data_IF_325842560224
#
_entry.id   IF_325842560224
#
_cell.length_a   1.000
_cell.length_b   1.000
_cell.length_c   1.000
_cell.angle_alpha   90.00
_cell.angle_beta   90.00
_cell.angle_gamma   90.00
#
_symmetry.space_group_name_H-M   'P 1'
#
loop_
_entity.id
_entity.type
_entity.pdbx_description
1 polymer ?
#
# COMPACT_ATOMS: atom_id res chain seq x y z
N UNK A 1 7.87 48.30 -46.39
CA UNK A 1 8.36 47.07 -45.61
C UNK A 1 9.61 46.89 -45.24
N UNK A 2 9.74 47.12 -43.83
CA UNK A 2 11.24 46.93 -43.14
C UNK A 2 11.30 45.66 -42.61
N UNK A 3 12.21 44.40 -43.23
CA UNK A 3 12.49 43.56 -42.00
C UNK A 3 13.92 43.25 -41.97
N UNK A 4 13.69 42.31 -40.91
CA UNK A 4 14.57 42.35 -40.41
C UNK A 4 15.98 42.90 -39.56
N UNK A 5 16.73 42.93 -38.61
CA UNK A 5 17.10 42.13 -37.82
C UNK A 5 18.08 42.10 -36.20
N UNK A 6 17.83 41.79 -35.32
CA UNK A 6 18.41 40.83 -34.59
C UNK A 6 19.68 41.44 -33.32
N UNK A 7 19.32 41.37 -32.14
CA UNK A 7 20.39 41.58 -31.13
C UNK A 7 20.16 41.53 -29.81
N UNK A 8 19.56 40.38 -29.07
CA UNK A 8 20.48 39.74 -28.49
C UNK A 8 21.64 39.79 -27.50
N UNK A 9 20.91 40.16 -26.05
CA UNK A 9 22.18 40.19 -24.72
C UNK A 9 20.79 39.82 -23.63
N UNK A 10 20.74 38.82 -23.35
CA UNK A 10 20.21 38.31 -21.98
C UNK A 10 21.16 37.40 -21.68
N UNK A 11 22.16 37.73 -20.82
CA UNK A 11 23.27 36.34 -20.27
C UNK A 11 22.41 36.27 -18.52
N UNK A 12 22.24 34.75 -18.78
CA UNK A 12 21.37 34.45 -17.38
C UNK A 12 22.54 34.14 -17.12
N UNK A 13 23.85 34.29 -16.26
CA UNK A 13 24.69 33.41 -15.28
C UNK A 13 23.62 33.40 -14.28
N UNK A 14 23.42 32.10 -13.87
CA UNK A 14 22.77 32.19 -12.88
C UNK A 14 22.97 30.30 -12.61
N UNK A 15 24.10 30.16 -11.57
CA UNK A 15 24.31 29.25 -10.83
C UNK A 15 24.97 27.53 -11.39
N UNK A 16 25.68 27.20 -11.00
CA UNK A 16 26.49 26.28 -10.14
C UNK A 16 25.49 25.54 -9.02
N UNK A 17 24.29 25.13 -9.65
CA UNK A 17 23.72 23.93 -8.79
C UNK A 17 24.98 22.69 -8.77
N UNK A 18 25.82 22.69 -7.60
CA UNK A 18 26.35 20.73 -7.95
C UNK A 18 25.25 20.12 -7.64
N UNK A 19 23.73 19.71 -7.61
CA UNK A 19 23.24 19.08 -7.91
C UNK A 19 24.19 17.48 -7.65
N UNK A 20 24.34 17.40 -6.27
CA UNK A 20 24.37 16.50 -5.34
C UNK A 20 23.31 15.49 -5.92
N UNK A 21 23.50 14.80 -6.94
CA UNK A 21 22.63 13.63 -7.56
C UNK A 21 22.45 12.42 -6.65
N UNK A 22 21.68 12.78 -5.51
CA UNK A 22 21.71 11.83 -4.41
C UNK A 22 20.55 10.70 -5.85
N UNK A 23 21.90 9.39 -5.70
CA UNK A 23 21.20 8.32 -6.12
C UNK A 23 19.93 8.01 -5.98
N UNK A 24 18.80 8.31 -6.13
CA UNK A 24 17.47 8.06 -6.07
C UNK A 24 17.27 6.76 -6.82
N UNK A 25 17.65 5.84 -5.52
CA UNK A 25 17.75 4.42 -5.32
C UNK A 25 16.00 4.16 -5.39
N UNK A 26 15.81 3.52 -6.69
CA UNK A 26 13.84 3.47 -6.86
C UNK A 26 14.02 2.30 -6.12
N UNK A 27 13.65 2.50 -5.21
CA UNK A 27 12.87 1.34 -4.17
C UNK A 27 11.99 0.93 -4.89
N UNK A 28 11.05 1.31 -5.26
CA UNK A 28 10.15 0.90 -6.16
C UNK A 28 9.54 -0.43 -6.85
N UNK A 29 11.18 -0.82 -7.08
CA UNK A 29 11.03 -2.04 -8.10
C UNK A 29 11.73 -3.21 -6.67
N UNK A 30 11.86 -3.18 -5.62
CA UNK A 30 12.21 -4.34 -4.21
C UNK A 30 11.11 -4.87 -3.92
N UNK A 31 10.60 -6.26 -4.15
CA UNK A 31 9.88 -6.91 -3.87
C UNK A 31 9.89 -6.79 -2.65
N UNK A 32 10.97 -7.01 -1.88
CA UNK A 32 11.14 -7.26 -0.42
C UNK A 32 10.43 -6.41 0.54
N UNK A 33 10.93 -5.00 0.15
CA UNK A 33 10.35 -4.00 0.43
C UNK A 33 8.62 -3.68 0.09
N UNK A 34 8.42 -4.22 -0.56
CA UNK A 34 7.01 -3.96 -1.03
C UNK A 34 5.89 -5.00 -0.22
N UNK A 35 6.98 -6.54 0.13
CA UNK A 35 5.88 -7.09 0.59
C UNK A 35 6.11 -7.15 2.32
N UNK A 36 6.92 -6.10 2.83
CA UNK A 36 7.18 -5.81 3.98
C UNK A 36 6.06 -4.37 4.21
N UNK A 37 5.71 -3.99 3.46
CA UNK A 37 4.72 -2.82 3.31
C UNK A 37 3.23 -3.01 2.74
N UNK A 38 2.87 -4.46 2.05
CA UNK A 38 1.88 -4.89 2.41
C UNK A 38 2.04 -5.57 3.74
N UNK A 39 2.44 -6.05 4.43
CA UNK A 39 2.58 -7.03 5.33
C UNK A 39 2.17 -5.88 7.06
N UNK A 40 2.44 -4.55 6.36
CA UNK A 40 2.45 -3.38 7.53
C UNK A 40 0.60 -3.10 7.72
N UNK A 41 0.26 -2.87 6.11
CA UNK A 41 -0.68 -2.55 5.40
C UNK A 41 -2.48 -3.51 6.22
N UNK A 42 -2.04 -4.90 5.78
CA UNK A 42 -3.04 -5.65 6.09
C UNK A 42 -3.09 -5.99 7.61
N UNK A 43 -1.98 -6.27 8.51
CA UNK A 43 -2.03 -6.09 10.20
C UNK A 43 -2.70 -4.72 10.38
N UNK A 44 -2.43 -3.62 9.87
CA UNK A 44 -3.50 -2.45 10.23
C UNK A 44 -4.45 -2.51 10.23
N UNK A 45 -5.20 -2.92 8.87
CA UNK A 45 -6.37 -3.12 8.38
C UNK A 45 -6.85 -3.74 9.13
N UNK A 46 -6.54 -5.02 9.53
CA UNK A 46 -7.16 -5.88 10.45
C UNK A 46 -7.62 -5.17 11.89
N UNK A 47 -6.59 -4.72 12.48
CA UNK A 47 -6.51 -3.95 13.15
C UNK A 47 -7.76 -2.99 13.51
N UNK A 48 -7.52 -1.80 12.63
CA UNK A 48 -8.75 -1.21 12.52
C UNK A 48 -10.08 -1.64 12.16
N UNK A 49 -10.44 -2.59 11.50
CA UNK A 49 -11.67 -3.45 11.16
C UNK A 49 -12.02 -4.41 12.10
N UNK A 50 -11.36 -4.81 12.77
CA UNK A 50 -11.86 -5.26 14.54
C UNK A 50 -12.32 -4.08 15.44
N UNK A 51 -12.44 -3.12 15.54
CA UNK A 51 -13.04 -2.06 15.98
C UNK A 51 -14.04 -1.35 15.26
N UNK A 52 -13.93 -1.51 14.25
CA UNK A 52 -14.90 -0.30 13.07
C UNK A 52 -16.34 -1.37 13.44
N UNK A 53 -17.19 -0.08 12.99
CA UNK A 53 -18.83 -0.48 12.66
C UNK A 53 -18.67 -0.79 11.40
N UNK A 54 -17.60 -0.49 10.35
CA UNK A 54 -17.67 -0.95 8.84
C UNK A 54 -16.46 -1.32 8.48
N UNK A 55 -16.29 -2.77 9.39
CA UNK A 55 -14.92 -3.43 8.91
C UNK A 55 -14.73 -3.69 7.34
N UNK A 56 -15.62 -3.76 6.73
CA UNK A 56 -15.36 -3.67 5.13
C UNK A 56 -14.71 -2.80 4.05
N UNK A 57 -14.31 -1.42 5.04
CA UNK A 57 -14.42 -0.19 4.86
C UNK A 57 -12.29 -0.55 4.60
N UNK A 58 -11.88 -0.97 5.98
CA UNK A 58 -10.52 -0.83 6.10
C UNK A 58 -10.33 -2.71 5.37
N UNK A 59 -11.07 -3.34 4.98
CA UNK A 59 -10.19 -4.69 3.98
C UNK A 59 -10.67 -4.36 2.72
N UNK A 60 -11.56 -3.68 2.52
CA UNK A 60 -11.53 -3.24 0.96
C UNK A 60 -10.24 -2.43 0.38
N UNK A 61 -9.40 -1.60 1.26
CA UNK A 61 -8.29 -1.63 0.58
C UNK A 61 -6.94 -2.20 0.16
N UNK A 62 -6.87 -3.50 1.08
CA UNK A 62 -6.06 -4.79 0.69
C UNK A 62 -6.87 -5.17 -0.63
N UNK A 63 -7.93 -4.91 -0.63
CA UNK A 63 -8.45 -6.18 -1.89
C UNK A 63 -8.28 -5.03 -3.35
N UNK A 64 -8.24 -3.77 -3.12
CA UNK A 64 -7.72 -2.69 -4.29
C UNK A 64 -6.13 -3.12 -4.43
N UNK A 65 -5.77 -2.80 -3.66
CA UNK A 65 -4.28 -2.91 -3.82
C UNK A 65 -3.69 -4.28 -4.27
N UNK A 66 -4.32 -5.69 -4.19
CA UNK A 66 -3.98 -7.01 -4.60
C UNK A 66 -4.56 -7.46 -5.75
N UNK A 67 -5.78 -6.38 -6.22
CA UNK A 67 -6.30 -6.38 -7.24
C UNK A 67 -5.49 -5.94 -8.43
N UNK A 68 -5.09 -4.81 -8.32
CA UNK A 68 -3.93 -4.05 -9.13
C UNK A 68 -2.49 -3.83 -9.04
N UNK A 69 -1.96 -5.23 -9.00
CA UNK A 69 -0.52 -5.14 -8.79
C UNK A 69 0.09 -4.56 -10.17
N UNK A 70 -0.54 -3.73 -10.45
CA UNK A 70 0.28 -2.99 -11.80
C UNK A 70 1.90 -3.15 -12.00
N UNK A 71 2.62 -4.06 -12.06
CA UNK A 71 4.10 -3.52 -12.24
C UNK A 71 4.72 -3.95 -11.26
N UNK A 72 3.90 -4.10 -9.93
CA UNK A 72 4.46 -4.44 -8.66
C UNK A 72 5.53 -5.36 -8.48
N UNK A 73 6.62 -5.22 -8.12
CA UNK A 73 7.50 -6.17 -7.93
C UNK A 73 7.08 -7.46 -6.95
N UNK A 74 6.17 -7.94 -7.30
CA UNK A 74 5.58 -9.52 -6.51
C UNK A 74 6.52 -10.58 -5.78
N UNK A 75 8.12 -10.87 -6.70
CA UNK A 75 9.10 -11.86 -5.90
C UNK A 75 8.29 -13.18 -5.51
N UNK A 76 8.82 -13.42 -5.07
CA UNK A 76 8.58 -14.90 -4.77
C UNK A 76 6.98 -14.79 -3.91
N UNK A 77 6.71 -14.05 -3.26
CA UNK A 77 5.57 -13.70 -2.24
C UNK A 77 3.87 -13.59 -2.88
N UNK A 78 3.93 -13.71 -3.92
CA UNK A 78 2.98 -14.13 -5.59
C UNK A 78 1.45 -15.06 -5.28
N UNK A 79 1.63 -16.06 -4.33
CA UNK A 79 0.67 -16.96 -3.78
C UNK A 79 0.83 -16.42 -2.44
N UNK A 80 0.90 -15.75 -1.82
CA UNK A 80 1.04 -15.06 -0.59
C UNK A 80 -0.12 -14.11 -0.64
N UNK A 81 0.17 -13.66 -1.84
CA UNK A 81 -0.68 -11.92 -2.22
C UNK A 81 -2.03 -12.65 -3.00
N UNK A 82 -2.12 -13.67 -3.67
CA UNK A 82 -3.75 -14.12 -4.22
C UNK A 82 -4.15 -14.88 -2.95
N UNK A 83 -3.36 -15.58 -1.76
CA UNK A 83 -4.38 -15.60 -0.57
C UNK A 83 -4.81 -14.68 0.09
N UNK A 84 -4.51 -13.82 0.19
CA UNK A 84 -4.32 -12.42 1.25
C UNK A 84 -5.74 -12.11 -0.02
N UNK A 85 -5.59 -11.79 -0.93
CA UNK A 85 -6.77 -11.16 -1.76
C UNK A 85 -7.90 -12.42 -1.73
N UNK A 86 -7.42 -13.32 -2.03
CA UNK A 86 -9.21 -14.70 -1.62
C UNK A 86 -9.75 -14.22 -0.36
N UNK A 87 -8.87 -14.06 0.43
CA UNK A 87 -9.37 -14.23 1.83
C UNK A 87 -10.06 -12.15 2.24
N UNK A 88 -9.17 -11.72 1.79
CA UNK A 88 -9.86 -10.21 1.77
C UNK A 88 -10.96 -10.20 0.95
N UNK A 89 -11.45 -10.69 0.16
CA UNK A 89 -12.87 -10.63 -0.77
C UNK A 89 -13.97 -11.16 0.01
N UNK A 90 -13.59 -12.44 0.92
CA UNK A 90 -14.08 -13.33 1.61
C UNK A 90 -15.16 -12.43 2.65
N UNK A 91 -14.08 -12.35 3.44
CA UNK A 91 -14.56 -10.93 4.30
C UNK A 91 -15.16 -9.99 4.03
N UNK A 92 -14.90 -9.23 3.09
CA UNK A 92 -16.09 -7.77 2.24
C UNK A 92 -17.35 -8.35 1.87
N UNK A 93 -16.94 -9.69 1.31
CA UNK A 93 -18.56 -10.30 1.14
C UNK A 93 -19.80 -10.45 1.84
N UNK A 94 -18.44 -11.42 3.19
CA UNK A 94 -19.40 -11.95 4.20
C UNK A 94 -20.21 -10.44 5.18
N UNK A 95 -19.44 -9.34 5.11
CA UNK A 95 -19.54 -7.97 5.97
C UNK A 95 -20.88 -7.75 4.61
N UNK A 96 -21.03 -8.04 3.71
CA UNK A 96 -21.57 -7.19 2.90
C UNK A 96 -23.26 -7.92 2.88
N UNK A 97 -22.67 -9.27 2.72
CA UNK A 97 -24.28 -10.41 3.15
C UNK A 97 -24.47 -10.43 4.85
N UNK A 98 -24.01 -9.57 5.71
CA UNK A 98 -24.50 -9.40 6.92
C UNK A 98 -25.41 -7.99 7.35
N UNK A 99 -25.44 -7.34 5.85
CA UNK A 99 -26.60 -6.03 5.96
C UNK A 99 -26.48 -4.94 7.27
N UNK A 100 -25.24 -4.78 7.54
CA UNK A 100 -24.66 -3.77 8.49
C UNK A 100 -24.40 -4.05 9.81
N UNK A 101 -24.60 -5.55 9.80
CA UNK A 101 -24.38 -6.22 11.33
C UNK A 101 -22.66 -6.71 11.30
N UNK A 102 -22.35 -6.80 12.33
CA UNK A 102 -21.16 -7.66 12.44
C UNK A 102 -20.74 -9.09 12.29
N UNK A 103 -20.17 -9.96 11.08
CA UNK A 103 -20.30 -10.80 10.87
C UNK A 103 -19.84 -12.14 12.47
N UNK A 104 -20.14 -12.84 12.70
CA UNK A 104 -20.25 -13.58 14.03
C UNK A 104 -18.96 -14.07 13.63
N UNK A 105 -18.20 -14.28 12.60
CA UNK A 105 -16.87 -14.79 12.50
C UNK A 105 -15.57 -13.84 12.15
N UNK A 106 -16.28 -12.62 12.20
CA UNK A 106 -14.94 -11.69 11.55
C UNK A 106 -13.78 -11.22 12.13
N UNK A 107 -13.61 -11.81 13.31
CA UNK A 107 -12.30 -11.72 14.56
C UNK A 107 -11.96 -13.35 13.89
N UNK A 108 -11.76 -14.17 14.28
CA UNK A 108 -11.56 -15.40 13.47
C UNK A 108 -10.74 -15.42 12.07
N UNK A 109 -11.55 -14.60 11.00
CA UNK A 109 -11.41 -14.02 9.82
C UNK A 109 -10.20 -13.10 9.56
N UNK A 110 -10.67 -12.22 10.61
CA UNK A 110 -9.37 -11.15 10.66
C UNK A 110 -8.42 -11.77 11.32
N UNK A 111 -7.87 -12.97 12.03
CA UNK A 111 -6.99 -13.64 12.70
C UNK A 111 -6.02 -14.35 11.26
N UNK A 112 -6.89 -15.04 11.16
CA UNK A 112 -6.19 -16.17 9.75
C UNK A 112 -5.77 -14.78 8.22
N UNK A 113 -6.22 -13.80 8.35
CA UNK A 113 -5.82 -12.45 7.77
C UNK A 113 -4.17 -12.21 7.69
N UNK A 114 -4.61 -12.06 9.24
CA UNK A 114 -3.03 -11.55 9.69
C UNK A 114 -2.19 -12.65 10.19
N UNK A 115 -2.41 -14.23 10.36
CA UNK A 115 -1.23 -14.99 10.05
C UNK A 115 -0.92 -15.23 8.75
N UNK A 116 -1.97 -15.50 7.64
CA UNK A 116 -1.32 -15.20 6.54
C UNK A 116 -0.02 -14.18 5.72
N UNK A 117 -0.93 -12.74 6.56
CA UNK A 117 0.44 -11.75 6.05
C UNK A 117 1.90 -11.62 7.24
N UNK A 118 1.69 -12.68 8.02
CA UNK A 118 3.13 -13.38 8.84
C UNK A 118 4.51 -13.88 7.89
N UNK A 119 3.53 -14.59 7.01
CA UNK A 119 4.21 -15.45 5.67
C UNK A 119 4.88 -14.40 5.06
N UNK A 120 5.04 -12.86 4.94
CA UNK A 120 5.81 -11.62 4.12
C UNK A 120 6.92 -11.64 5.04
N UNK A 121 7.62 -11.06 4.19
CA UNK A 121 8.98 -10.53 5.04
C UNK A 121 8.71 -8.92 5.49
N UNK A 122 9.53 -8.85 7.25
CA UNK A 122 9.49 -7.91 8.06
C UNK A 122 8.42 -8.03 9.39
N UNK A 123 9.09 -7.10 10.23
CA UNK A 123 8.17 -6.93 11.36
C UNK A 123 6.82 -6.14 11.47
N UNK A 124 6.14 -6.66 11.69
CA UNK A 124 5.02 -5.76 11.54
C UNK A 124 4.80 -4.93 13.20
N UNK A 125 5.54 -3.97 12.95
CA UNK A 125 5.67 -3.23 13.95
C UNK A 125 4.09 -2.43 14.55
N UNK A 126 3.85 -2.59 16.17
CA UNK A 126 2.20 -2.28 16.17
C UNK A 126 2.30 -1.05 16.08
N UNK A 127 1.18 0.10 15.85
CA UNK A 127 0.59 1.27 15.98
C UNK A 127 1.30 1.42 16.97
N UNK A 128 1.45 2.64 17.27
CA UNK A 128 1.37 3.73 18.43
C UNK A 128 0.02 3.77 19.02
N UNK A 129 -0.41 3.00 19.55
CA UNK A 129 -1.83 3.39 20.33
C UNK A 129 -1.62 5.12 20.87
N UNK A 130 -2.01 6.09 20.15
CA UNK A 130 -2.19 7.19 20.45
C UNK A 130 -2.32 7.54 21.46
N UNK A 131 -1.93 8.29 22.88
CA UNK A 131 -2.26 8.45 24.20
C UNK A 131 -3.00 9.81 23.77
N UNK A 132 -4.44 9.25 23.94
CA UNK A 132 -5.51 10.46 24.36
C UNK A 132 -5.15 11.15 25.94
#
# INVERSE_FOLDING_TARGET
MIRTILCLLVVVLVGCGSGEQRDYVDHSRDPEAFAQNVKQLVVDSAARARTSEEPEDYISGIVDLLEDLGGRPTGAYRETYDQLLSLSREIVSECEAADGQRPPNLDQRLDELTALADELPGDAAPLPVGEN
#
